data_IF_473479109821
#
_entry.id   IF_473479109821
#
_cell.length_a   1.000
_cell.length_b   1.000
_cell.length_c   1.000
_cell.angle_alpha   90.00
_cell.angle_beta   90.00
_cell.angle_gamma   90.00
#
_symmetry.space_group_name_H-M   'P 1'
#
loop_
_entity.id
_entity.type
_entity.pdbx_description
1 polymer ?
#
# COMPACT_ATOMS: atom_id res chain seq x y z
N UNK A 1 13.84 -44.23 2.19
CA UNK A 1 13.53 -43.30 1.04
C UNK A 1 12.68 -41.82 1.73
N UNK A 2 14.02 -40.65 1.44
CA UNK A 2 12.98 -39.81 1.27
C UNK A 2 12.15 -38.81 0.49
N UNK A 3 11.29 -38.85 0.45
CA UNK A 3 10.29 -38.37 -0.52
C UNK A 3 10.66 -36.70 -0.79
N UNK A 4 11.52 -36.61 -1.97
CA UNK A 4 11.79 -35.23 -2.48
C UNK A 4 10.62 -34.74 -2.72
N UNK A 5 10.38 -34.23 -2.11
CA UNK A 5 8.75 -33.11 -2.04
C UNK A 5 9.23 -31.88 -3.42
N UNK A 6 8.94 -32.33 -4.60
CA UNK A 6 9.37 -31.37 -5.88
C UNK A 6 8.59 -29.97 -5.33
N UNK A 7 8.67 -29.38 -4.60
CA UNK A 7 7.68 -28.16 -4.16
C UNK A 7 7.68 -26.92 -5.85
N UNK A 8 7.27 -26.99 -6.63
CA UNK A 8 7.67 -26.41 -7.94
C UNK A 8 8.10 -24.19 -7.09
N UNK A 9 8.85 -23.95 -7.28
CA UNK A 9 9.28 -22.53 -7.09
C UNK A 9 8.85 -21.73 -7.46
N UNK A 10 7.56 -20.93 -6.95
CA UNK A 10 7.08 -20.25 -7.00
C UNK A 10 7.90 -18.40 -7.09
N UNK A 11 8.54 -18.58 -6.67
CA UNK A 11 9.27 -17.43 -6.81
C UNK A 11 10.80 -17.43 -7.24
N UNK A 12 11.71 -16.67 -7.49
CA UNK A 12 13.07 -16.86 -7.76
C UNK A 12 14.26 -15.74 -6.80
N UNK A 13 15.32 -16.60 -6.51
CA UNK A 13 16.33 -15.87 -6.07
C UNK A 13 16.23 -14.82 -6.95
N UNK A 14 17.16 -13.27 -6.09
CA UNK A 14 16.79 -11.88 -6.29
C UNK A 14 15.86 -10.91 -6.21
N UNK A 15 14.25 -12.35 -6.97
CA UNK A 15 13.14 -11.40 -6.98
C UNK A 15 12.59 -10.81 -5.97
N UNK A 16 12.47 -9.52 -5.99
CA UNK A 16 11.48 -8.86 -5.29
C UNK A 16 10.11 -9.69 -4.67
N UNK A 17 9.72 -9.39 -3.88
CA UNK A 17 7.98 -9.83 -3.44
C UNK A 17 7.62 -8.84 -2.46
N UNK A 18 6.16 -9.13 -2.02
CA UNK A 18 5.68 -8.37 -1.10
C UNK A 18 5.16 -9.59 0.19
N UNK A 19 5.58 -8.98 0.90
CA UNK A 19 5.11 -10.09 2.47
C UNK A 19 4.41 -9.19 3.47
N UNK A 20 2.49 -9.95 3.40
CA UNK A 20 1.35 -8.49 3.50
C UNK A 20 1.84 -8.18 5.16
N UNK A 21 2.61 -8.97 6.02
CA UNK A 21 2.82 -7.46 7.29
C UNK A 21 4.31 -6.91 7.32
N UNK A 22 4.78 -7.67 6.30
CA UNK A 22 6.41 -6.63 5.98
C UNK A 22 6.77 -5.60 4.90
N UNK A 23 5.49 -6.07 3.83
CA UNK A 23 5.77 -5.18 2.56
C UNK A 23 6.99 -5.62 1.72
N UNK A 24 7.94 -4.82 1.00
CA UNK A 24 8.78 -5.09 0.14
C UNK A 24 9.80 -5.82 0.49
N UNK A 25 9.86 -7.01 0.09
CA UNK A 25 11.51 -7.67 0.81
C UNK A 25 12.17 -8.57 -0.41
N UNK A 26 13.35 -8.88 -0.58
CA UNK A 26 14.28 -9.15 -1.30
C UNK A 26 13.85 -10.86 -1.33
N UNK A 27 14.24 -12.16 -1.93
CA UNK A 27 14.33 -13.47 -1.73
C UNK A 27 15.99 -13.28 -2.06
N UNK A 28 17.13 -13.61 -1.55
CA UNK A 28 18.14 -13.80 -1.50
C UNK A 28 19.03 -14.95 -1.51
N UNK A 29 18.00 -15.86 -1.19
CA UNK A 29 18.33 -17.59 -1.17
C UNK A 29 17.25 -18.26 -1.66
N UNK A 30 17.39 -20.08 -1.76
CA UNK A 30 16.50 -20.89 -1.29
C UNK A 30 16.92 -21.40 -1.00
N UNK A 31 16.62 -22.14 0.25
CA UNK A 31 17.81 -22.80 1.52
C UNK A 31 17.09 -24.02 1.80
N UNK A 32 17.79 -25.58 2.13
CA UNK A 32 16.82 -26.41 2.39
C UNK A 32 17.93 -26.96 3.85
N UNK A 33 16.64 -27.01 4.59
CA UNK A 33 16.77 -27.35 6.00
C UNK A 33 16.26 -28.65 6.19
N UNK A 34 16.95 -29.16 6.88
CA UNK A 34 16.47 -30.62 7.66
C UNK A 34 15.69 -30.92 8.96
N UNK A 35 14.38 -30.82 8.56
CA UNK A 35 13.82 -30.46 10.48
C UNK A 35 13.35 -31.44 10.18
N UNK A 36 13.65 -32.16 11.87
CA UNK A 36 12.99 -33.33 12.06
C UNK A 36 12.87 -34.79 11.13
N UNK A 37 13.90 -34.68 10.03
CA UNK A 37 14.22 -36.06 9.08
C UNK A 37 13.40 -35.74 7.82
N UNK A 38 12.80 -34.52 8.17
CA UNK A 38 12.07 -33.71 6.33
C UNK A 38 13.39 -32.69 5.92
N UNK A 39 13.19 -32.57 4.50
CA UNK A 39 14.18 -31.98 3.78
C UNK A 39 12.60 -30.47 3.81
N UNK A 40 12.87 -29.24 3.83
CA UNK A 40 12.06 -28.40 3.89
C UNK A 40 12.99 -27.34 2.86
N UNK A 41 12.29 -26.73 2.19
CA UNK A 41 12.56 -25.91 1.20
C UNK A 41 12.43 -24.39 2.23
N UNK A 42 13.07 -23.28 2.42
CA UNK A 42 12.69 -21.99 2.24
C UNK A 42 12.72 -21.17 1.52
N UNK A 43 12.41 -20.28 1.11
CA UNK A 43 12.69 -18.76 0.60
C UNK A 43 13.39 -18.32 1.95
N UNK A 44 14.20 -17.32 1.97
CA UNK A 44 15.40 -16.42 3.06
C UNK A 44 14.97 -15.38 2.18
N UNK A 45 14.23 -14.48 2.76
CA UNK A 45 13.73 -12.89 2.44
C UNK A 45 14.57 -11.88 3.41
N UNK A 46 15.11 -10.74 2.63
CA UNK A 46 16.04 -9.59 3.33
C UNK A 46 14.94 -9.00 3.11
N UNK A 47 14.80 -8.06 4.15
CA UNK A 47 13.77 -6.58 4.35
C UNK A 47 14.83 -5.65 4.89
N UNK A 48 15.66 -4.91 3.72
CA UNK A 48 16.74 -4.07 3.88
C UNK A 48 16.17 -3.14 5.03
N UNK A 49 14.92 -2.28 4.95
CA UNK A 49 14.63 -1.16 5.77
C UNK A 49 14.49 -1.46 7.32
N UNK A 50 14.12 -2.82 7.52
CA UNK A 50 13.52 -3.93 8.50
C UNK A 50 14.73 -3.88 9.43
N UNK A 51 15.89 -3.97 8.51
CA UNK A 51 17.38 -4.81 8.99
C UNK A 51 16.99 -6.82 9.31
N UNK A 52 15.79 -6.96 8.50
CA UNK A 52 15.54 -8.74 9.15
C UNK A 52 15.33 -9.15 8.13
N UNK A 53 15.49 -10.77 8.84
CA UNK A 53 15.64 -11.79 7.71
C UNK A 53 14.61 -12.63 7.99
N UNK A 54 13.91 -13.56 7.23
CA UNK A 54 12.39 -14.12 7.28
C UNK A 54 12.72 -15.05 6.88
N UNK A 55 12.73 -16.21 7.21
CA UNK A 55 12.72 -17.53 6.09
C UNK A 55 11.36 -18.40 6.30
N UNK A 56 10.89 -18.63 5.02
CA UNK A 56 9.20 -19.26 4.55
C UNK A 56 9.28 -20.27 4.10
N UNK A 57 9.07 -21.16 4.33
CA UNK A 57 8.48 -22.39 3.67
C UNK A 57 8.34 -22.23 2.16
N UNK A 58 8.45 -22.64 1.35
CA UNK A 58 8.57 -22.65 -0.19
C UNK A 58 7.06 -23.06 -0.04
N UNK A 59 6.54 -24.18 0.83
CA UNK A 59 4.91 -25.05 0.40
C UNK A 59 3.96 -23.72 0.89
N UNK A 60 4.44 -23.10 1.88
CA UNK A 60 3.48 -21.64 2.74
C UNK A 60 3.51 -20.67 1.61
N UNK A 61 4.53 -20.30 1.13
CA UNK A 61 4.66 -18.82 0.57
C UNK A 61 3.75 -18.36 -0.03
N UNK A 62 2.49 -19.15 -0.89
CA UNK A 62 1.09 -18.50 -1.53
C UNK A 62 0.36 -18.76 -0.32
N UNK A 63 0.16 -19.25 0.35
CA UNK A 63 -0.82 -19.68 1.54
C UNK A 63 -0.72 -18.21 2.56
N UNK A 64 0.00 -17.76 3.11
CA UNK A 64 0.47 -16.71 3.72
C UNK A 64 0.05 -15.23 3.05
N UNK A 65 0.13 -15.39 1.65
CA UNK A 65 0.01 -14.33 1.28
C UNK A 65 1.34 -13.66 0.66
N UNK A 66 2.02 -14.26 0.21
CA UNK A 66 3.48 -13.43 -0.59
C UNK A 66 3.04 -13.59 -1.59
N UNK A 67 3.37 -12.50 -1.96
CA UNK A 67 3.36 -12.15 -4.19
C UNK A 67 4.44 -11.39 -4.64
N UNK A 68 4.37 -11.58 -6.02
CA UNK A 68 5.50 -10.81 -6.56
C UNK A 68 4.67 -9.11 -6.57
N UNK A 69 5.78 -8.27 -6.86
CA UNK A 69 5.15 -6.72 -6.95
C UNK A 69 4.02 -7.07 -7.84
N UNK A 70 3.47 -5.89 -7.49
CA UNK A 70 2.20 -5.33 -8.23
C UNK A 70 2.47 -5.06 -10.03
N UNK A 71 1.47 -5.63 -10.82
CA UNK A 71 1.59 -5.34 -12.41
C UNK A 71 0.96 -3.51 -12.76
N UNK A 72 1.78 -3.54 -13.63
CA UNK A 72 1.74 -1.79 -14.10
C UNK A 72 0.45 -1.41 -14.04
N UNK A 73 -0.90 -2.50 -14.49
CA UNK A 73 -2.25 -2.64 -14.46
C UNK A 73 -2.78 -1.81 -13.25
N UNK A 74 -2.24 -3.04 -12.20
CA UNK A 74 -2.61 -2.52 -10.62
C UNK A 74 -2.48 -1.41 -9.85
N UNK A 75 -0.69 -1.30 -10.18
CA UNK A 75 -0.19 -0.04 -10.03
C UNK A 75 -0.91 1.53 -10.57
N UNK A 76 -1.61 1.32 -11.72
CA UNK A 76 -2.26 2.29 -12.05
C UNK A 76 -3.91 2.60 -11.31
N UNK A 77 -4.08 1.23 -11.26
CA UNK A 77 -5.37 1.98 -10.05
C UNK A 77 -5.04 1.94 -8.53
N UNK A 78 -4.04 1.68 -8.31
CA UNK A 78 -4.05 2.57 -6.84
C UNK A 78 -3.24 3.33 -6.97
N UNK A 79 -2.77 4.18 -7.85
CA UNK A 79 -2.57 5.40 -7.92
C UNK A 79 -3.96 6.48 -8.54
N UNK A 80 -4.56 5.74 -9.04
CA UNK A 80 -5.97 5.84 -9.51
C UNK A 80 -6.51 6.18 -8.10
N UNK A 81 -6.69 5.29 -7.40
CA UNK A 81 -7.57 5.44 -5.51
C UNK A 81 -7.11 6.33 -5.14
N UNK A 82 -5.75 6.47 -4.82
CA UNK A 82 -4.95 8.29 -4.48
C UNK A 82 -5.80 9.53 -4.57
N UNK A 83 -6.36 9.64 -5.77
CA UNK A 83 -6.85 10.52 -6.41
C UNK A 83 -8.01 10.77 -5.89
N UNK A 84 -9.01 9.77 -5.31
CA UNK A 84 -10.31 9.69 -5.19
C UNK A 84 -10.73 10.13 -3.94
N UNK A 85 -11.83 10.76 -3.65
CA UNK A 85 -12.16 11.28 -2.18
C UNK A 85 -11.80 10.39 -0.91
N UNK A 86 -11.15 10.90 -0.03
CA UNK A 86 -11.36 10.42 1.09
C UNK A 86 -12.94 9.80 1.71
N UNK A 87 -13.08 8.32 1.92
CA UNK A 87 -14.02 7.63 2.33
C UNK A 87 -13.98 7.27 3.57
N UNK A 88 -14.21 8.03 4.87
CA UNK A 88 -14.17 8.15 5.98
C UNK A 88 -15.58 8.01 6.79
N UNK A 89 -15.51 6.27 7.36
CA UNK A 89 -16.59 6.04 8.06
C UNK A 89 -17.24 6.65 9.61
N UNK A 90 -18.33 6.95 9.49
CA UNK A 90 -18.57 7.46 10.96
C UNK A 90 -18.83 6.04 11.90
N UNK A 91 -17.94 5.87 12.32
CA UNK A 91 -17.87 4.34 13.41
C UNK A 91 -17.15 4.59 14.24
N UNK A 92 -16.53 4.48 15.44
CA UNK A 92 -15.83 4.87 16.54
C UNK A 92 -14.42 4.74 15.84
N UNK A 93 -13.22 5.42 16.55
CA UNK A 93 -12.49 5.25 15.85
C UNK A 93 -11.34 4.04 16.35
N UNK A 94 -11.69 3.17 17.39
CA UNK A 94 -11.01 1.87 17.76
C UNK A 94 -11.44 0.74 16.44
N UNK A 95 -12.59 0.81 16.15
CA UNK A 95 -13.06 0.35 14.95
C UNK A 95 -12.41 0.82 13.56
N UNK A 96 -12.54 2.17 13.13
CA UNK A 96 -11.81 2.64 12.08
C UNK A 96 -10.35 1.92 12.11
N UNK A 97 -9.52 2.42 12.95
CA UNK A 97 -8.12 1.62 13.25
C UNK A 97 -7.63 0.36 12.85
N UNK A 98 -8.87 -0.67 13.58
CA UNK A 98 -8.56 -1.77 13.39
C UNK A 98 -8.84 -2.52 11.79
N UNK A 99 -9.60 -1.62 11.29
CA UNK A 99 -10.19 -1.29 9.67
C UNK A 99 -8.89 -0.93 8.70
N UNK A 100 -8.00 -0.18 9.80
CA UNK A 100 -6.55 0.47 8.49
C UNK A 100 -5.63 -0.37 8.76
N UNK A 101 -5.79 -0.83 10.06
CA UNK A 101 -4.53 -1.98 10.21
C UNK A 101 -4.53 -3.50 9.61
N UNK A 102 -5.91 -3.96 9.19
CA UNK A 102 -6.22 -5.26 8.55
C UNK A 102 -6.08 -4.84 6.84
N UNK A 103 -6.38 -3.33 6.58
CA UNK A 103 -5.75 -3.16 5.11
C UNK A 103 -3.90 -3.02 5.03
N UNK A 104 -3.54 -2.49 6.00
CA UNK A 104 -2.58 -2.20 5.82
C UNK A 104 -1.74 -3.43 5.68
N UNK A 105 -1.94 -4.70 6.47
CA UNK A 105 -1.16 -6.01 6.96
C UNK A 105 -2.13 -6.72 5.65
N UNK A 106 -2.54 -6.21 5.10
CA UNK A 106 -3.45 -7.72 4.06
C UNK A 106 -2.23 -7.83 2.90
N UNK A 107 -1.61 -7.02 2.60
CA UNK A 107 -0.60 -7.04 1.72
C UNK A 107 -1.20 -6.52 0.08
N UNK A 108 -2.33 -6.06 0.40
CA UNK A 108 -2.66 -6.10 -1.46
C UNK A 108 -2.97 -4.22 -1.36
N UNK A 109 -2.11 -3.63 -1.95
CA UNK A 109 -1.43 -2.54 -2.93
C UNK A 109 -2.73 -2.02 -2.63
N UNK A 110 -4.18 -1.95 -3.55
CA UNK A 110 -5.37 -1.47 -3.58
C UNK A 110 -5.72 -0.81 -2.22
N UNK A 111 -5.60 -1.46 -1.32
CA UNK A 111 -6.25 -1.39 0.21
C UNK A 111 -5.33 -0.62 0.79
N UNK A 112 -4.17 -0.54 0.79
CA UNK A 112 -3.08 0.11 1.23
C UNK A 112 -3.39 1.83 0.66
N UNK A 113 -3.49 1.70 -0.56
CA UNK A 113 -3.97 3.26 -1.26
C UNK A 113 -5.21 3.15 -0.90
N UNK A 114 -5.84 3.00 -0.50
CA UNK A 114 -7.22 3.59 0.38
C UNK A 114 -6.89 4.04 1.54
N UNK A 115 -6.10 3.55 2.48
CA UNK A 115 -5.76 3.77 3.70
C UNK A 115 -5.05 5.46 3.81
N UNK A 116 -3.97 5.11 2.49
CA UNK A 116 -3.14 6.27 2.42
C UNK A 116 -4.39 7.50 2.04
N UNK A 117 -5.23 7.13 0.99
CA UNK A 117 -5.92 8.14 0.50
C UNK A 117 -7.15 9.03 1.90
N UNK A 118 -7.84 8.10 2.38
CA UNK A 118 -8.55 8.15 3.57
C UNK A 118 -8.21 9.28 4.90
N UNK A 119 -6.73 9.12 5.04
CA UNK A 119 -6.30 9.28 6.40
C UNK A 119 -4.85 10.69 5.55
N UNK A 120 -5.01 11.17 4.53
CA UNK A 120 -4.26 12.14 4.24
C UNK A 120 -4.99 13.30 4.42
N UNK A 121 -3.87 14.47 5.10
CA UNK A 121 -4.28 15.86 5.12
C UNK A 121 -3.27 16.88 4.58
N UNK A 122 -3.63 17.36 3.42
CA UNK A 122 -2.94 18.59 3.04
C UNK A 122 -3.27 19.62 4.19
N UNK A 123 -2.38 20.80 3.92
CA UNK A 123 -1.82 22.16 4.74
C UNK A 123 -3.24 22.82 4.89
N UNK A 124 -4.34 22.80 4.23
CA UNK A 124 -5.08 23.47 4.46
C UNK A 124 -6.83 23.00 5.74
N UNK A 125 -5.99 21.68 5.88
CA UNK A 125 -6.92 20.84 6.72
C UNK A 125 -6.32 20.35 7.91
N UNK A 126 -7.14 20.01 9.12
CA UNK A 126 -7.10 20.02 10.64
C UNK A 126 -5.41 18.90 10.53
N UNK A 127 -5.01 18.65 11.29
CA UNK A 127 -3.56 17.98 11.40
C UNK A 127 -4.57 16.40 11.87
N UNK A 128 -3.91 15.88 11.67
CA UNK A 128 -4.05 14.31 11.95
C UNK A 128 -3.88 14.14 13.73
N UNK A 129 -4.45 13.32 14.22
CA UNK A 129 -4.50 12.88 15.44
C UNK A 129 -3.27 11.82 15.60
N UNK A 130 -2.22 11.78 16.71
CA UNK A 130 -1.10 10.89 16.76
C UNK A 130 -1.30 9.56 16.14
N UNK A 131 -2.50 8.60 16.65
CA UNK A 131 -2.85 7.76 15.97
C UNK A 131 -3.14 7.35 15.04
N UNK A 132 -4.06 8.71 14.16
CA UNK A 132 -4.25 8.67 12.39
C UNK A 132 -2.90 8.47 11.84
N UNK A 133 -2.19 9.76 12.84
CA UNK A 133 -0.18 9.85 11.75
C UNK A 133 0.44 8.07 11.44
N UNK A 134 0.48 7.33 13.08
CA UNK A 134 1.04 6.16 13.37
C UNK A 134 0.23 5.84 11.82
N UNK A 135 -0.87 5.27 11.62
CA UNK A 135 -1.30 4.66 10.48
C UNK A 135 -1.34 4.84 9.44
N UNK A 136 -1.50 5.89 9.00
CA UNK A 136 -0.92 6.83 7.38
C UNK A 136 0.17 6.64 7.55
N UNK A 137 1.39 7.03 8.15
CA UNK A 137 2.90 6.62 7.79
C UNK A 137 3.15 5.72 7.55
N UNK A 138 2.46 4.31 8.24
CA UNK A 138 3.00 3.04 8.31
C UNK A 138 2.22 2.39 6.85
N UNK A 139 1.14 2.77 6.46
CA UNK A 139 0.20 2.74 4.95
C UNK A 139 1.35 3.76 3.90
N UNK A 140 1.61 4.55 4.20
CA UNK A 140 2.65 5.67 3.17
C UNK A 140 3.85 5.07 2.54
N UNK A 141 4.47 4.10 3.88
CA UNK A 141 5.51 3.83 3.91
C UNK A 141 5.69 2.33 2.73
N UNK A 142 4.56 1.44 3.20
CA UNK A 142 4.07 0.28 2.37
C UNK A 142 4.02 0.23 0.74
N UNK A 143 3.05 1.63 0.44
CA UNK A 143 3.09 2.12 -1.01
C UNK A 143 3.99 2.13 -0.95
N UNK A 144 4.46 3.82 -0.82
CA UNK A 144 5.79 4.46 -1.55
C UNK A 144 6.92 3.19 -1.99
N UNK A 145 7.03 2.56 -0.99
CA UNK A 145 8.64 1.38 -1.55
C UNK A 145 7.90 0.55 -2.24
N UNK A 146 6.45 0.04 -2.70
CA UNK A 146 6.21 -0.94 -3.47
C UNK A 146 6.06 0.21 -4.79
N UNK A 147 5.46 1.15 -4.97
CA UNK A 147 5.45 2.35 -6.35
C UNK A 147 7.00 2.11 -6.25
N UNK A 148 7.99 2.93 -5.63
CA UNK A 148 9.78 3.14 -5.84
C UNK A 148 10.14 1.73 -6.78
N UNK A 149 9.89 0.30 -5.91
CA UNK A 149 10.31 -1.06 -6.72
C UNK A 149 9.62 -1.49 -7.84
N UNK A 150 8.52 -0.86 -8.36
CA UNK A 150 8.07 -0.87 -9.69
C UNK A 150 8.34 -0.28 -10.50
N UNK A 151 8.66 1.36 -10.21
CA UNK A 151 8.88 2.25 -11.09
C UNK A 151 10.61 2.61 -11.20
N UNK A 152 11.11 1.90 -10.26
CA UNK A 152 13.03 2.15 -10.50
C UNK A 152 13.59 3.20 -9.48
N UNK A 153 12.81 4.09 -8.56
CA UNK A 153 12.57 4.92 -7.80
C UNK A 153 13.49 4.86 -6.40
N UNK A 154 14.29 5.44 -5.72
CA UNK A 154 14.59 5.61 -3.90
C UNK A 154 13.41 6.14 -3.25
N UNK A 155 13.67 5.52 -2.27
CA UNK A 155 12.42 5.38 -1.35
C UNK A 155 11.95 7.27 -1.32
N UNK A 156 12.41 8.05 -1.71
CA UNK A 156 12.15 9.54 -1.81
C UNK A 156 11.39 10.14 -2.98
N UNK A 157 11.62 8.74 -3.95
CA UNK A 157 11.12 8.88 -4.92
C UNK A 157 9.53 8.61 -5.28
N UNK A 158 9.33 7.29 -4.01
CA UNK A 158 8.28 6.58 -4.27
C UNK A 158 7.41 7.59 -3.31
N UNK A 159 7.70 7.99 -2.19
CA UNK A 159 7.23 9.13 -1.30
C UNK A 159 6.65 9.98 -2.23
N UNK A 160 7.33 10.59 -3.01
CA UNK A 160 7.21 11.77 -3.91
C UNK A 160 5.68 11.88 -5.21
N UNK A 161 6.09 10.27 -5.80
CA UNK A 161 5.19 9.85 -6.25
C UNK A 161 3.71 9.85 -5.64
N UNK A 162 3.61 9.04 -4.48
CA UNK A 162 2.62 8.87 -3.58
C UNK A 162 1.82 10.23 -3.77
N UNK A 163 2.75 11.44 -3.29
CA UNK A 163 1.89 12.17 -3.01
C UNK A 163 1.76 13.21 -4.25
N UNK A 164 2.06 13.02 -4.97
CA UNK A 164 1.76 14.09 -6.33
C UNK A 164 0.03 13.47 -6.94
N UNK A 165 0.34 12.45 -6.81
CA UNK A 165 -1.46 11.48 -7.24
C UNK A 165 -2.20 12.12 -5.96
N UNK A 166 -2.04 11.94 -4.83
CA UNK A 166 -2.95 12.92 -3.52
C UNK A 166 -2.89 14.46 -3.92
N UNK A 167 -2.22 15.43 -4.06
CA UNK A 167 -2.36 16.42 -4.49
C UNK A 167 -3.36 16.84 -5.84
N UNK A 168 -3.27 15.61 -6.67
CA UNK A 168 -3.82 15.80 -7.85
C UNK A 168 -5.27 15.75 -7.45
N UNK A 169 -5.61 15.03 -7.02
CA UNK A 169 -7.26 15.15 -6.42
C UNK A 169 -7.69 15.63 -5.96
N UNK A 170 -6.66 16.45 -4.40
CA UNK A 170 -7.17 17.47 -3.75
C UNK A 170 -7.68 18.66 -4.85
N UNK A 171 -6.40 18.81 -5.96
CA UNK A 171 -6.49 20.21 -6.62
C UNK A 171 -7.81 20.09 -7.21
N UNK A 172 -8.04 18.68 -8.11
CA UNK A 172 -9.26 18.41 -9.41
C UNK A 172 -10.55 18.71 -8.08
N UNK A 173 -10.50 18.46 -7.05
CA UNK A 173 -11.95 18.81 -6.40
C UNK A 173 -11.90 20.26 -5.72
N UNK A 174 -11.02 20.58 -5.73
CA UNK A 174 -10.81 21.89 -5.17
C UNK A 174 -11.64 22.89 -6.34
N UNK A 175 -10.95 22.65 -7.09
CA UNK A 175 -11.46 23.23 -8.52
C UNK A 175 -12.86 22.63 -9.27
N UNK A 176 -12.87 21.83 -8.94
CA UNK A 176 -14.76 21.35 -9.38
C UNK A 176 -16.01 22.08 -8.02
N UNK A 177 -15.13 22.34 -6.58
CA UNK A 177 -15.75 22.88 -5.95
C UNK A 177 -16.03 24.67 -6.06
N UNK A 178 -14.81 25.40 -6.66
CA UNK A 178 -14.90 26.51 -6.74
C UNK A 178 -15.82 27.08 -8.12
N UNK A 179 -15.90 26.07 -9.37
CA UNK A 179 -16.80 26.10 -10.19
C UNK A 179 -18.27 26.28 -9.92
N UNK A 180 -18.43 25.08 -8.89
CA UNK A 180 -20.11 24.95 -8.56
C UNK A 180 -20.20 26.32 -7.45
N UNK A 181 -19.92 26.69 -6.90
CA UNK A 181 -19.96 27.83 -6.06
C UNK A 181 -20.31 28.81 -7.49
N UNK A 182 -19.17 29.50 -8.05
CA UNK A 182 -19.74 30.22 -9.29
C UNK A 182 -20.81 30.50 -9.75
N UNK A 183 -20.78 28.98 -10.27
CA UNK A 183 -22.07 28.86 -10.69
C UNK A 183 -23.41 29.38 -10.05
N UNK A 184 -23.71 28.42 -9.08
CA UNK A 184 -24.59 29.25 -7.93
C UNK A 184 -24.80 30.47 -7.37
N UNK A 185 -23.89 31.15 -7.67
CA UNK A 185 -23.48 32.95 -7.17
C UNK A 185 -24.55 33.66 -8.54
N UNK A 186 -23.69 33.09 -9.51
CA UNK A 186 -24.89 33.58 -11.42
C UNK A 186 -26.06 33.33 -10.96
N UNK A 187 -26.45 32.02 -10.66
CA UNK A 187 -27.94 31.66 -11.03
C UNK A 187 -28.59 32.51 -9.77
N UNK A 188 -27.90 32.80 -8.48
CA UNK A 188 -28.46 33.38 -7.38
C UNK A 188 -28.85 35.24 -8.40
N UNK A 189 -27.92 35.21 -8.83
CA UNK A 189 -27.67 37.20 -9.03
C UNK A 189 -28.87 37.00 -9.95
N UNK A 190 -29.26 36.05 -11.04
CA UNK A 190 -30.03 36.27 -11.76
C UNK A 190 -31.94 36.46 -11.80
N UNK A 191 -31.73 35.57 -10.33
CA UNK A 191 -32.90 35.62 -9.44
C UNK A 191 -33.53 36.82 -8.34
N UNK A 192 -32.28 37.83 -8.60
CA UNK A 192 -32.06 39.01 -8.06
C UNK A 192 -32.55 40.15 -8.50
N UNK A 193 -32.24 40.09 -9.79
CA UNK A 193 -33.00 41.11 -10.70
C UNK A 193 -34.00 41.05 -11.85
N UNK A 194 -34.90 40.30 -11.17
CA UNK A 194 -36.43 39.64 -11.91
C UNK A 194 -37.42 40.48 -10.94
#
# INVERSE_FOLDING_TARGET
>A
MATKANNKLSFKETQLIVYPTHGVGQITAVEVEEIAGLELQXYVIKFEKEKMTLRVPVAKATSVGMRALSSEATLAKSLKTLKGRPRVKRTMWSRRAQEYESKINSGDIILVSEVVRDLYRNETQPEQSYSERQLYEAALVRLSREVASIEGLDDAGGVARVLEHLNAGVSTRQKAADAKAEAENENSSDTAAA
#
